data_IF_697872868165
#
_entry.id   IF_697872868165
#
_cell.length_a   1.000
_cell.length_b   1.000
_cell.length_c   1.000
_cell.angle_alpha   90.00
_cell.angle_beta   90.00
_cell.angle_gamma   90.00
#
_symmetry.space_group_name_H-M   'P 1'
#
loop_
_entity.id
_entity.type
_entity.pdbx_description
1 polymer ?
#
# COMPACT_ATOMS: atom_id res chain seq x y z
N UNK A 1 -16.02 14.76 29.63
CA UNK A 1 -15.28 15.60 29.68
C UNK A 1 -15.01 15.04 28.34
N UNK A 2 -14.93 14.96 26.92
CA UNK A 2 -14.35 14.78 25.46
C UNK A 2 -13.42 15.81 25.16
N UNK A 3 -12.21 14.63 25.13
CA UNK A 3 -11.11 15.07 24.86
C UNK A 3 -11.13 15.27 23.40
N UNK A 4 -10.42 16.39 22.78
CA UNK A 4 -10.21 17.07 21.73
C UNK A 4 -9.22 16.65 20.93
N UNK A 5 -9.26 15.83 20.08
CA UNK A 5 -8.91 14.95 19.24
C UNK A 5 -7.47 16.49 18.09
N UNK A 6 -6.58 16.51 18.85
CA UNK A 6 -5.65 17.34 17.87
C UNK A 6 -6.24 16.97 16.32
N UNK A 7 -5.50 17.90 15.60
CA UNK A 7 -6.07 17.77 13.70
C UNK A 7 -4.68 17.44 13.72
N UNK A 8 -4.59 16.12 12.94
CA UNK A 8 -3.56 16.08 12.31
C UNK A 8 -2.83 17.30 11.59
N UNK A 9 -1.86 17.66 11.61
CA UNK A 9 -0.95 18.96 11.57
C UNK A 9 -0.18 18.01 10.24
N UNK A 10 -0.06 18.02 9.57
CA UNK A 10 0.74 18.35 7.98
C UNK A 10 1.93 18.95 7.64
N UNK A 11 3.16 19.11 8.51
CA UNK A 11 3.99 19.76 8.11
C UNK A 11 4.32 19.98 6.55
N UNK A 12 4.48 21.20 6.19
CA UNK A 12 4.83 21.26 4.54
C UNK A 12 6.23 20.40 4.58
N UNK A 13 6.11 20.10 3.05
CA UNK A 13 7.14 19.03 2.03
C UNK A 13 6.83 17.86 2.31
N UNK A 14 6.28 17.11 3.05
CA UNK A 14 5.99 15.68 3.17
C UNK A 14 4.47 15.49 2.60
N UNK A 15 4.94 14.89 0.69
CA UNK A 15 4.08 14.07 0.37
C UNK A 15 3.30 13.34 1.09
N UNK A 16 1.85 13.38 1.43
CA UNK A 16 1.07 12.65 2.22
C UNK A 16 1.20 11.64 1.41
N UNK A 17 2.05 9.92 1.81
CA UNK A 17 2.06 9.07 1.47
C UNK A 17 0.92 8.08 1.37
N UNK A 18 -0.68 8.90 2.17
CA UNK A 18 -1.79 8.28 2.15
C UNK A 18 -2.23 8.67 0.86
N UNK A 19 -2.42 9.84 0.54
CA UNK A 19 -3.13 10.64 -0.69
C UNK A 19 -2.25 9.98 -1.81
N UNK A 20 -0.92 10.20 -1.98
CA UNK A 20 -0.73 9.30 -3.18
C UNK A 20 -1.19 8.03 -3.88
N UNK A 21 -0.67 7.27 -2.30
CA UNK A 21 -1.56 5.90 -2.37
C UNK A 21 -3.08 5.69 -2.98
N UNK A 22 -3.48 6.23 -2.50
CA UNK A 22 -5.34 6.51 -2.42
C UNK A 22 -5.13 7.16 -4.46
N UNK A 23 -4.56 8.11 -4.40
CA UNK A 23 -4.54 8.63 -6.33
C UNK A 23 -4.16 7.53 -6.93
N UNK A 24 -2.85 6.78 -6.39
CA UNK A 24 -2.59 5.82 -7.41
C UNK A 24 -3.69 4.38 -7.59
N UNK A 25 -4.41 4.33 -6.58
CA UNK A 25 -5.47 3.48 -6.64
C UNK A 25 -6.55 4.09 -7.32
N UNK A 26 -7.02 4.75 -7.16
CA UNK A 26 -8.02 5.31 -7.90
C UNK A 26 -7.81 5.71 -8.96
N UNK A 27 -7.24 5.69 -9.67
CA UNK A 27 -6.54 6.27 -10.70
C UNK A 27 -6.01 5.09 -11.32
N UNK A 28 -6.00 3.62 -11.38
CA UNK A 28 -5.38 2.89 -11.72
C UNK A 28 -4.27 2.86 -12.32
N UNK A 29 -2.69 3.24 -11.62
CA UNK A 29 -1.75 3.84 -11.97
C UNK A 29 -0.83 3.06 -11.01
N UNK A 30 0.47 2.82 -11.52
CA UNK A 30 1.58 1.73 -11.23
C UNK A 30 2.07 3.15 -9.99
N UNK A 31 2.18 2.54 -8.73
CA UNK A 31 2.91 3.26 -7.53
C UNK A 31 4.54 2.81 -7.83
N UNK A 32 5.36 3.71 -7.30
CA UNK A 32 6.68 3.69 -7.11
C UNK A 32 6.96 4.17 -5.08
N UNK A 33 7.43 2.40 -4.56
CA UNK A 33 7.62 3.08 -3.45
C UNK A 33 8.50 2.13 -3.00
N UNK A 34 9.29 3.10 -1.71
CA UNK A 34 10.36 2.51 -1.33
C UNK A 34 9.92 2.07 0.40
N UNK A 35 9.94 0.61 0.24
CA UNK A 35 9.53 -0.09 1.34
C UNK A 35 10.87 -0.70 2.33
N UNK A 36 10.64 -0.89 3.53
CA UNK A 36 11.11 -1.48 4.41
C UNK A 36 10.68 -2.61 4.95
N UNK A 37 11.17 -4.21 4.54
CA UNK A 37 10.73 -5.43 4.88
C UNK A 37 11.01 -5.39 6.54
N UNK A 38 10.26 -6.63 6.98
CA UNK A 38 10.11 -6.92 8.08
C UNK A 38 11.58 -7.52 8.55
N UNK A 39 12.49 -8.28 7.75
CA UNK A 39 13.79 -8.40 8.17
C UNK A 39 14.90 -6.72 7.95
N UNK A 40 13.99 -5.99 7.94
CA UNK A 40 15.10 -4.30 7.88
C UNK A 40 15.50 -3.93 6.83
N UNK A 41 15.60 -4.75 5.32
CA UNK A 41 15.93 -4.60 4.64
C UNK A 41 14.68 -3.55 3.16
N UNK A 42 15.89 -2.66 3.19
CA UNK A 42 14.97 -1.30 2.40
C UNK A 42 15.23 -1.96 0.48
N UNK A 43 13.94 -1.31 -0.13
CA UNK A 43 14.14 -2.05 -1.13
C UNK A 43 12.95 -1.05 -2.04
N UNK A 44 12.96 -0.50 -3.43
CA UNK A 44 12.28 0.42 -4.29
C UNK A 44 11.84 -0.96 -4.79
N UNK A 45 10.48 -0.35 -5.43
CA UNK A 45 9.19 -1.14 -5.81
C UNK A 45 8.31 -0.81 -6.69
N UNK A 46 8.10 -0.97 -7.75
CA UNK A 46 6.87 -1.23 -8.91
C UNK A 46 5.90 -1.61 -8.80
N UNK A 47 4.65 -1.03 -8.18
CA UNK A 47 3.76 -2.17 -7.56
C UNK A 47 2.18 -1.56 -8.40
N UNK A 48 1.28 -2.57 -8.39
CA UNK A 48 -0.12 -2.20 -9.07
C UNK A 48 -0.84 -2.17 -7.38
N UNK A 49 -1.41 -0.59 -7.39
CA UNK A 49 -2.26 -1.21 -6.29
C UNK A 49 -3.62 -1.55 -6.65
N UNK A 50 -3.74 -3.29 -6.42
CA UNK A 50 -5.58 -3.50 -6.71
C UNK A 50 -6.30 -3.68 -5.28
N UNK A 51 -5.93 -3.14 -4.12
CA UNK A 51 -7.11 -3.53 -3.09
C UNK A 51 -6.33 -2.93 -1.83
N UNK A 52 -6.90 -2.35 -1.29
CA UNK A 52 -6.56 -1.58 0.08
C UNK A 52 -7.54 -2.02 0.98
N UNK A 53 -6.50 -2.44 2.07
CA UNK A 53 -7.37 -3.67 3.28
C UNK A 53 -6.84 -3.07 4.61
N UNK A 54 -7.99 -3.02 5.82
CA UNK A 54 -7.39 -3.08 7.29
C UNK A 54 -7.76 -4.28 7.40
N UNK A 55 -6.58 -4.57 7.98
CA UNK A 55 -6.31 -6.06 9.03
C UNK A 55 -5.53 -5.18 10.61
N UNK A 56 -6.65 -4.71 11.13
CA UNK A 56 -6.61 -4.05 12.56
C UNK A 56 -5.15 -4.10 13.35
N UNK A 57 -4.39 -2.98 13.46
CA UNK A 57 -4.67 -1.58 13.35
C UNK A 57 -4.11 -1.45 12.13
N UNK A 58 -3.64 -2.08 11.41
CA UNK A 58 -2.77 -1.69 10.09
C UNK A 58 -3.29 -1.77 8.33
N UNK A 59 -3.29 -0.96 8.28
CA UNK A 59 -3.34 -1.07 6.61
C UNK A 59 -2.41 -1.22 5.62
N UNK A 60 -2.95 -2.34 4.44
CA UNK A 60 -2.25 -2.84 3.36
C UNK A 60 -2.53 -2.97 1.89
N UNK A 61 -1.60 -2.80 1.38
CA UNK A 61 -2.11 -2.85 -0.29
C UNK A 61 -1.60 -4.24 -0.54
N UNK A 62 -3.00 -4.89 -1.45
CA UNK A 62 -2.69 -6.14 -1.94
C UNK A 62 -2.17 -5.65 -3.54
N UNK A 63 -0.67 -6.48 -4.10
CA UNK A 63 -0.65 -5.24 -5.29
C UNK A 63 0.08 -6.67 -6.07
N UNK A 64 0.56 -6.60 -7.55
CA UNK A 64 1.19 -7.22 -8.09
C UNK A 64 2.45 -6.47 -8.11
N UNK A 65 3.03 -7.55 -8.00
CA UNK A 65 4.94 -6.69 -7.73
C UNK A 65 5.29 -6.27 -8.65
N UNK A 66 5.97 -5.85 -9.52
CA UNK A 66 6.55 -6.18 -10.81
C UNK A 66 7.91 -6.31 -10.76
N UNK A 67 8.74 -6.10 -9.93
CA UNK A 67 10.42 -6.91 -8.98
C UNK A 67 9.90 -8.25 -9.21
N UNK A 68 9.07 -9.17 -8.32
CA UNK A 68 8.78 -10.20 -8.15
C UNK A 68 7.90 -10.88 -8.64
N UNK A 69 7.66 -10.41 -10.24
CA UNK A 69 6.58 -10.53 -11.33
C UNK A 69 5.62 -11.77 -10.24
N UNK A 70 5.26 -11.23 -9.25
CA UNK A 70 3.97 -12.11 -8.19
C UNK A 70 3.30 -11.67 -7.34
N UNK A 71 1.71 -11.90 -7.15
CA UNK A 71 0.99 -11.26 -6.14
C UNK A 71 1.54 -10.67 -4.71
N UNK A 72 1.68 -9.77 -3.95
CA UNK A 72 2.39 -9.41 -2.74
C UNK A 72 1.57 -8.47 -2.23
N UNK A 73 1.58 -8.36 -0.45
CA UNK A 73 1.01 -7.77 0.35
C UNK A 73 1.83 -6.82 0.95
N UNK A 74 1.62 -5.27 1.12
CA UNK A 74 2.59 -4.24 1.34
C UNK A 74 1.82 -4.12 2.80
N UNK A 75 2.14 -3.32 4.02
CA UNK A 75 2.06 -2.38 5.04
C UNK A 75 2.21 -0.88 4.67
N UNK A 76 1.41 -0.05 4.64
CA UNK A 76 1.32 0.96 4.36
C UNK A 76 2.72 1.54 5.54
N UNK A 77 2.45 1.44 6.68
CA UNK A 77 3.32 2.03 8.05
C UNK A 77 4.93 1.79 7.80
N UNK A 78 4.94 0.68 6.45
CA UNK A 78 6.44 0.51 6.11
C UNK A 78 7.04 1.13 4.93
N UNK A 79 5.80 1.57 4.09
CA UNK A 79 6.13 2.19 3.06
C UNK A 79 7.11 3.87 3.73
N UNK A 80 8.23 4.16 2.56
CA UNK A 80 9.27 5.49 3.06
C UNK A 80 9.08 6.36 2.35
N UNK A 81 8.73 5.97 1.34
CA UNK A 81 8.59 7.26 -0.30
C UNK A 81 7.49 6.06 -0.94
N UNK A 82 6.42 7.47 -1.81
CA UNK A 82 5.77 6.79 -2.51
C UNK A 82 5.32 8.21 -3.72
N UNK A 83 5.11 7.46 -5.20
CA UNK A 83 5.37 8.07 -6.15
C UNK A 83 4.56 7.85 -7.54
N UNK A 84 3.83 8.52 -7.74
CA UNK A 84 3.13 7.81 -9.12
C UNK A 84 3.68 7.75 -10.23
N UNK A 85 3.11 6.26 -10.55
CA UNK A 85 3.93 6.29 -12.19
C UNK A 85 3.32 6.60 -13.35
N UNK A 86 3.84 6.96 -14.39
CA UNK A 86 2.96 6.85 -15.65
C UNK A 86 2.35 6.16 -16.43
N UNK A 87 2.40 4.25 -16.36
CA UNK A 87 1.92 3.29 -16.44
C UNK A 87 0.71 3.02 -15.49
N UNK A 88 -0.56 2.78 -16.16
CA UNK A 88 -1.77 2.51 -15.71
C UNK A 88 -1.45 0.62 -15.73
N UNK A 89 -2.13 0.19 -14.65
CA UNK A 89 -2.63 -1.34 -14.89
C UNK A 89 -4.32 -1.24 -14.88
N UNK A 90 -4.93 -2.98 -15.04
CA UNK A 90 -5.91 -3.02 -15.09
C UNK A 90 -5.88 -4.16 -13.88
N UNK A 91 -7.70 -3.44 -13.36
CA UNK A 91 -7.76 -4.70 -12.08
C UNK A 91 -7.41 -5.98 -12.37
N UNK A 92 -7.02 -6.74 -11.52
CA UNK A 92 -6.45 -8.31 -11.64
C UNK A 92 -7.45 -9.34 -10.45
N UNK A 93 -8.51 -9.46 -10.94
CA UNK A 93 -9.48 -9.78 -9.73
C UNK A 93 -9.30 -11.17 -9.05
N UNK A 94 -8.36 -12.03 -9.49
CA UNK A 94 -7.51 -13.10 -9.41
C UNK A 94 -6.73 -13.04 -8.18
N UNK A 95 -6.20 -11.53 -7.68
CA UNK A 95 -5.93 -11.45 -6.70
C UNK A 95 -5.83 -11.89 -5.59
N UNK A 96 -7.65 -11.63 -5.79
CA UNK A 96 -8.40 -11.96 -4.47
C UNK A 96 -9.30 -13.41 -4.67
N UNK A 97 -9.35 -13.59 -5.78
CA UNK A 97 -10.37 -14.99 -5.84
C UNK A 97 -9.64 -15.88 -5.79
N UNK A 98 -8.36 -16.31 -5.44
CA UNK A 98 -7.30 -17.29 -5.11
C UNK A 98 -6.97 -16.71 -4.06
N UNK A 99 -7.29 -15.86 -3.28
CA UNK A 99 -6.41 -15.52 -1.91
C UNK A 99 -5.85 -15.88 -1.12
N UNK A 100 -4.39 -16.45 -1.51
CA UNK A 100 -3.47 -17.15 -1.02
C UNK A 100 -3.12 -16.44 0.18
N UNK A 101 -3.53 -15.49 0.53
CA UNK A 101 -2.93 -14.47 1.68
C UNK A 101 -4.44 -14.36 2.92
N UNK A 102 -5.86 -15.06 2.31
CA UNK A 102 -6.81 -15.12 3.66
C UNK A 102 -6.01 -15.56 4.37
N UNK A 103 -5.04 -16.20 4.87
CA UNK A 103 -4.34 -16.91 5.76
C UNK A 103 -4.09 -16.13 6.73
N UNK A 104 -3.51 -14.95 6.24
CA UNK A 104 -2.67 -14.26 6.93
C UNK A 104 -3.56 -13.23 8.06
N UNK A 105 -4.85 -12.95 7.44
CA UNK A 105 -5.97 -12.35 8.12
C UNK A 105 -6.99 -13.48 9.04
N UNK A 106 -6.29 -14.78 8.87
CA UNK A 106 -7.55 -15.47 9.62
C UNK A 106 -7.25 -15.83 11.05
N UNK A 107 -5.98 -15.10 11.03
CA UNK A 107 -5.22 -15.19 12.83
C UNK A 107 -5.54 -13.59 13.91
N UNK A 108 -6.57 -13.11 13.77
CA UNK A 108 -6.70 -11.91 13.77
C UNK A 108 -8.08 -11.94 14.33
#
# INVERSE_FOLDING_TARGET
MLGATAPYQSSDDHIDISQTICESFLEQRCLNINYISENKRCSSRTIESHYLMLAWPVWYIVAWDHLRNAPRIFRIDRIKNAEIASKSFKLRPELIANDPYAHHFSSI
#
